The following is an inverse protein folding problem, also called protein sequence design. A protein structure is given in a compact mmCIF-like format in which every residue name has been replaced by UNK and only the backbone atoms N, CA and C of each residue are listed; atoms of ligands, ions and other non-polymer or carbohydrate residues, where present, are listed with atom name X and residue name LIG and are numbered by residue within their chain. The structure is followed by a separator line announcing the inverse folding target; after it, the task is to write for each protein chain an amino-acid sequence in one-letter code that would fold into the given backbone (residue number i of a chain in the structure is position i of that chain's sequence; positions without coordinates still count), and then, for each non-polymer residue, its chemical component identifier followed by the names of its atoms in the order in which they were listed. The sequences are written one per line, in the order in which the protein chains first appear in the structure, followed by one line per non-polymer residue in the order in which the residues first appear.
data_IF_145851855056
#
_entry.id   IF_145851855056
#
_cell.length_a   1.000
_cell.length_b   1.000
_cell.length_c   1.000
_cell.angle_alpha   90.00
_cell.angle_beta   90.00
_cell.angle_gamma   90.00
#
_symmetry.space_group_name_H-M   'P 1'
#
loop_
_entity.id
_entity.type
_entity.pdbx_description
1 polymer ?
#
# COMPACT_ATOMS: atom_id res chain seq x y z
N UNK A 1 20.96 3.75 5.23
CA UNK A 1 20.79 4.09 4.06
C UNK A 1 19.90 3.99 3.57
N UNK A 2 19.23 4.87 3.37
CA UNK A 2 17.36 4.59 2.47
C UNK A 2 17.68 4.18 1.19
N UNK A 3 17.27 2.35 1.05
CA UNK A 3 17.36 1.89 -0.41
C UNK A 3 16.81 2.76 -1.38
N UNK A 4 15.94 3.58 -1.69
CA UNK A 4 15.46 4.63 -2.37
C UNK A 4 16.58 5.62 -3.22
N UNK A 5 17.94 5.62 -2.31
CA UNK A 5 18.99 6.43 -2.93
C UNK A 5 19.79 5.47 -3.27
N UNK A 6 19.90 4.04 -3.14
CA UNK A 6 20.86 3.75 -3.31
C UNK A 6 20.92 3.54 -4.64
N UNK A 7 22.65 3.70 -5.68
CA UNK A 7 22.49 3.29 -7.26
C UNK A 7 22.07 1.35 -7.39
N UNK A 8 21.57 1.13 -8.98
CA UNK A 8 20.94 -0.05 -9.12
C UNK A 8 21.69 -1.36 -8.25
N UNK A 9 22.95 -1.13 -8.57
CA UNK A 9 24.18 -1.86 -7.87
C UNK A 9 24.39 -2.48 -6.10
N UNK A 10 24.23 -1.27 -5.78
CA UNK A 10 24.45 -1.26 -4.12
C UNK A 10 22.73 -1.64 -3.73
N UNK A 11 21.52 -1.29 -4.34
CA UNK A 11 20.43 -2.32 -4.48
C UNK A 11 20.62 -3.47 -4.82
N UNK A 12 20.78 -4.20 -5.35
CA UNK A 12 21.00 -5.26 -6.02
C UNK A 12 21.82 -6.59 -4.74
N UNK A 13 22.86 -5.38 -4.62
CA UNK A 13 23.69 -6.59 -3.18
C UNK A 13 23.52 -6.39 -2.15
N UNK A 14 22.34 -5.28 -1.70
CA UNK A 14 21.57 -4.90 -0.59
C UNK A 14 20.90 -6.03 -0.25
N UNK A 15 19.61 -6.47 -1.34
CA UNK A 15 19.06 -7.42 -1.33
C UNK A 15 19.37 -8.82 -1.06
N UNK A 16 20.53 -8.87 -2.16
CA UNK A 16 21.21 -10.04 -2.17
C UNK A 16 22.03 -10.51 -0.68
N UNK A 17 22.36 -9.65 0.52
CA UNK A 17 22.64 -10.11 1.62
C UNK A 17 21.74 -10.13 2.66
N UNK A 18 20.58 -9.08 2.46
CA UNK A 18 19.28 -9.19 3.28
C UNK A 18 18.91 -10.79 3.46
N UNK A 19 18.73 -11.62 2.51
CA UNK A 19 18.27 -12.76 1.83
C UNK A 19 19.55 -13.22 2.04
N UNK A 20 20.75 -13.43 3.17
CA UNK A 20 21.48 -14.02 3.21
C UNK A 20 22.55 -14.84 1.85
N UNK A 21 22.15 -14.70 0.35
CA UNK A 21 22.73 -15.16 -0.41
C UNK A 21 24.23 -14.64 -0.82
N UNK A 22 24.90 -15.57 -1.29
CA UNK A 22 26.67 -15.18 -1.86
C UNK A 22 26.22 -14.69 -3.10
N UNK A 23 27.29 -14.30 -3.92
CA UNK A 23 27.06 -13.84 -5.51
C UNK A 23 26.89 -15.27 -6.25
N UNK A 24 28.02 -16.51 -5.40
CA UNK A 24 27.48 -17.42 -6.84
C UNK A 24 25.92 -18.05 -6.57
N UNK A 25 25.26 -17.82 -5.64
CA UNK A 25 23.71 -18.52 -5.47
C UNK A 25 23.05 -17.57 -6.26
N UNK A 26 23.28 -15.87 -5.98
CA UNK A 26 22.23 -15.53 -6.53
C UNK A 26 22.03 -15.29 -8.42
N UNK A 27 23.77 -15.34 -9.04
CA UNK A 27 24.10 -15.59 -9.97
C UNK A 27 23.40 -17.16 -10.65
N UNK A 28 23.50 -18.20 -9.99
CA UNK A 28 22.71 -19.32 -9.97
C UNK A 28 21.32 -19.03 -10.39
N UNK A 29 20.73 -18.63 -9.05
CA UNK A 29 19.14 -18.52 -9.25
C UNK A 29 18.62 -17.94 -10.63
N UNK A 30 19.42 -16.67 -10.42
CA UNK A 30 18.78 -15.93 -11.72
C UNK A 30 19.63 -15.93 -13.39
N UNK A 31 19.85 -17.41 -13.22
CA UNK A 31 20.06 -17.63 -14.34
C UNK A 31 21.65 -16.71 -15.39
N UNK A 32 22.39 -15.69 -14.13
CA UNK A 32 23.44 -14.86 -14.83
C UNK A 32 24.77 -15.94 -14.69
N UNK A 33 26.12 -15.07 -15.14
CA UNK A 33 27.12 -15.65 -14.83
C UNK A 33 27.78 -14.77 -13.36
N UNK A 34 28.60 -15.04 -12.51
CA UNK A 34 28.95 -14.75 -11.21
C UNK A 34 29.87 -13.39 -11.83
N UNK A 35 30.85 -13.21 -12.84
CA UNK A 35 31.06 -11.99 -13.05
C UNK A 35 30.19 -11.23 -13.70
N UNK A 36 29.31 -11.18 -13.84
CA UNK A 36 27.73 -9.95 -14.81
C UNK A 36 27.39 -9.96 -13.65
N UNK A 37 27.13 -10.10 -12.26
CA UNK A 37 26.55 -10.41 -11.44
C UNK A 37 27.30 -9.20 -10.44
N UNK A 38 28.65 -9.32 -10.48
CA UNK A 38 29.43 -8.85 -9.79
C UNK A 38 29.98 -7.43 -10.23
N UNK A 39 29.87 -6.96 -11.55
CA UNK A 39 29.97 -6.05 -12.07
C UNK A 39 28.47 -5.20 -12.18
N UNK A 40 27.78 -5.62 -12.04
CA UNK A 40 26.36 -4.58 -12.12
C UNK A 40 26.54 -4.35 -9.99
N UNK A 41 26.87 -5.43 -8.88
CA UNK A 41 26.94 -4.99 -7.79
C UNK A 41 27.76 -3.74 -7.41
N UNK A 42 29.01 -3.52 -8.25
CA UNK A 42 30.07 -2.38 -8.54
C UNK A 42 29.63 -1.17 -9.04
N UNK A 43 28.64 -1.36 -10.02
CA UNK A 43 28.14 -0.14 -10.86
C UNK A 43 29.13 -0.17 -12.21
N UNK A 44 29.94 -1.30 -12.30
CA UNK A 44 30.97 -1.03 -13.42
C UNK A 44 30.26 -1.11 -15.02
N UNK A 45 28.94 -2.23 -15.00
CA UNK A 45 27.78 -2.29 -15.95
C UNK A 45 26.76 -2.37 -15.39
N UNK A 46 25.67 -1.39 -16.15
CA UNK A 46 24.45 -0.87 -15.61
C UNK A 46 23.74 -2.80 -16.33
N UNK A 47 23.04 -3.20 -15.53
CA UNK A 47 22.45 -4.48 -15.84
C UNK A 47 20.73 -3.82 -17.08
N UNK A 48 20.78 -4.86 -17.79
CA UNK A 48 19.31 -4.32 -18.93
C UNK A 48 17.90 -4.71 -17.95
N UNK A 49 16.76 -4.21 -18.47
CA UNK A 49 15.67 -5.21 -18.03
C UNK A 49 15.74 -6.20 -17.46
N UNK A 50 15.65 -6.91 -18.95
CA UNK A 50 15.45 -8.53 -18.40
C UNK A 50 16.48 -9.17 -17.57
N UNK A 51 17.53 -8.94 -17.04
CA UNK A 51 18.50 -9.24 -15.94
C UNK A 51 18.01 -8.66 -14.76
N UNK A 52 17.66 -7.37 -14.59
CA UNK A 52 16.80 -7.00 -13.22
C UNK A 52 15.57 -7.62 -13.20
N UNK A 53 15.05 -8.05 -13.87
CA UNK A 53 13.95 -9.22 -13.87
C UNK A 53 14.42 -10.75 -13.20
N UNK A 54 14.99 -10.89 -14.23
CA UNK A 54 15.49 -12.48 -13.54
C UNK A 54 16.77 -12.19 -12.10
N UNK A 55 16.73 -10.85 -12.01
CA UNK A 55 17.45 -11.01 -10.40
C UNK A 55 16.28 -10.71 -9.39
N UNK A 56 15.37 -10.07 -10.05
CA UNK A 56 14.27 -9.87 -8.64
C UNK A 56 13.62 -11.09 -8.78
N UNK A 57 13.15 -11.39 -9.53
CA UNK A 57 12.68 -13.04 -9.41
C UNK A 57 12.65 -13.82 -8.42
N UNK A 58 14.47 -14.17 -8.58
CA UNK A 58 15.38 -14.80 -7.90
C UNK A 58 15.57 -14.35 -5.72
N UNK A 59 15.39 -12.96 -5.98
CA UNK A 59 15.23 -12.27 -4.76
C UNK A 59 13.87 -12.33 -4.28
N UNK A 60 12.74 -12.84 -5.14
CA UNK A 60 11.74 -12.65 -4.37
C UNK A 60 11.10 -11.19 -4.47
N UNK A 61 11.52 -10.24 -4.70
CA UNK A 61 10.90 -9.07 -4.70
C UNK A 61 11.01 -8.21 -6.28
N UNK A 62 9.56 -7.08 -6.21
CA UNK A 62 9.30 -6.48 -7.50
C UNK A 62 10.39 -5.47 -8.30
N UNK A 63 10.72 -5.95 -9.60
CA UNK A 63 11.45 -5.39 -10.48
C UNK A 63 11.79 -3.72 -9.94
N UNK A 64 10.21 -3.38 -9.53
CA UNK A 64 10.39 -1.91 -9.43
C UNK A 64 11.10 -1.31 -8.61
N UNK A 65 11.69 -1.87 -7.33
CA UNK A 65 12.68 -1.59 -6.61
C UNK A 65 14.01 -1.18 -7.27
N UNK A 66 14.26 -1.82 -8.33
CA UNK A 66 15.31 -1.48 -9.17
C UNK A 66 15.21 -0.43 -10.17
N UNK A 67 13.98 -0.12 -10.24
CA UNK A 67 13.83 1.19 -11.57
C UNK A 67 13.84 2.43 -10.62
N UNK A 68 14.73 3.30 -11.56
CA UNK A 68 14.61 4.70 -10.99
C UNK A 68 13.38 5.26 -11.56
N UNK A 69 12.08 5.55 -10.46
CA UNK A 69 11.08 6.68 -11.39
C UNK A 69 11.76 7.88 -10.64
N UNK A 70 11.91 8.59 -11.76
CA UNK A 70 12.41 10.04 -11.53
C UNK A 70 10.90 10.76 -12.13
N UNK A 71 10.62 11.41 -10.99
CA UNK A 71 9.75 12.38 -10.52
C UNK A 71 10.39 13.59 -10.71
N UNK A 72 9.92 14.29 -12.21
CA UNK A 72 10.21 15.82 -12.17
C UNK A 72 9.56 16.33 -12.36
N UNK A 73 8.30 16.27 -12.90
CA UNK A 73 7.01 17.16 -14.32
C UNK A 73 6.34 16.64 -12.84
N UNK A 74 5.08 17.66 -13.16
CA UNK A 74 3.37 17.20 -12.34
C UNK A 74 3.12 16.17 -13.35
N UNK A 75 3.49 16.04 -15.04
CA UNK A 75 3.01 14.89 -15.84
C UNK A 75 3.45 13.71 -14.97
N UNK A 76 4.90 13.58 -14.72
CA UNK A 76 5.36 12.10 -14.01
C UNK A 76 4.67 11.99 -12.99
N UNK A 77 3.80 12.90 -12.04
CA UNK A 77 3.57 12.32 -11.15
C UNK A 77 2.14 11.75 -11.32
N UNK A 78 1.59 12.60 -11.95
CA UNK A 78 0.04 11.97 -11.97
C UNK A 78 -0.01 10.98 -13.64
N UNK A 79 1.56 10.75 -13.95
CA UNK A 79 1.18 9.28 -15.05
C UNK A 79 1.28 8.26 -13.49
N UNK A 80 2.11 8.38 -12.59
CA UNK A 80 2.38 7.29 -11.43
C UNK A 80 1.25 7.25 -10.34
N UNK A 81 0.33 8.18 -10.50
CA UNK A 81 -1.41 8.17 -9.84
C UNK A 81 -2.01 7.40 -10.56
N UNK A 82 -2.66 7.78 -11.76
CA UNK A 82 -3.49 7.23 -12.84
C UNK A 82 -3.43 5.91 -12.79
N UNK A 83 -1.69 5.21 -12.92
CA UNK A 83 -0.95 3.54 -12.94
C UNK A 83 -1.95 3.14 -11.20
N UNK A 84 -1.98 3.95 -10.54
CA UNK A 84 -2.12 3.35 -8.96
C UNK A 84 -3.56 3.14 -9.19
N UNK A 85 -4.44 4.61 -9.89
CA UNK A 85 -5.80 4.52 -9.72
C UNK A 85 -6.26 2.84 -10.72
N UNK A 86 -6.07 2.84 -11.82
CA UNK A 86 -6.31 1.97 -12.23
C UNK A 86 -6.14 0.45 -11.86
N UNK A 87 -4.58 0.31 -11.56
CA UNK A 87 -3.90 -0.41 -10.89
C UNK A 87 -3.88 -1.42 -9.48
N UNK A 88 -4.35 -0.53 -8.11
CA UNK A 88 -4.53 -0.65 -6.83
C UNK A 88 -5.45 0.07 -6.42
N UNK A 89 -6.77 0.40 -7.15
CA UNK A 89 -7.86 1.18 -6.95
C UNK A 89 -8.08 2.44 -5.82
N UNK A 90 -6.82 3.18 -6.48
CA UNK A 90 -6.52 4.94 -5.10
C UNK A 90 -7.75 5.30 -5.98
N UNK A 91 -7.92 5.93 -4.63
CA UNK A 91 -9.13 6.94 -5.40
C UNK A 91 -8.69 8.94 -4.20
N UNK A 92 -9.24 9.44 -4.90
CA UNK A 92 -9.08 10.73 -4.35
C UNK A 92 -10.29 11.09 -3.98
N UNK A 93 -10.35 12.01 -2.64
CA UNK A 93 -11.27 13.00 -2.20
C UNK A 93 -10.79 14.02 -1.61
N UNK A 94 -11.95 15.26 -1.76
CA UNK A 94 -11.63 16.36 -1.38
C UNK A 94 -12.87 16.94 0.58
N UNK A 95 -11.68 16.87 1.18
CA UNK A 95 -12.34 17.03 2.66
C UNK A 95 -12.75 18.92 2.48
N UNK A 96 -14.13 18.19 2.40
CA UNK A 96 -14.77 20.21 2.41
C UNK A 96 -14.59 21.03 3.81
N UNK A 97 -14.36 20.54 4.23
CA UNK A 97 -14.70 21.13 6.04
C UNK A 97 -13.44 21.91 5.79
N UNK A 98 -11.83 20.64 5.67
CA UNK A 98 -10.33 21.29 6.36
C UNK A 98 -10.00 21.51 4.72
N UNK A 99 -10.33 21.66 3.77
CA UNK A 99 -10.38 21.79 2.76
C UNK A 99 -8.50 21.22 1.73
N UNK A 100 -8.95 19.92 2.44
CA UNK A 100 -7.50 19.43 2.21
C UNK A 100 -8.12 18.29 1.05
N UNK A 101 -6.89 17.62 -0.20
CA UNK A 101 -7.43 16.55 -0.64
C UNK A 101 -6.59 15.22 -0.22
N UNK A 102 -7.32 14.28 -0.10
CA UNK A 102 -6.37 12.76 0.56
C UNK A 102 -6.64 12.23 -0.86
N UNK A 103 -6.22 10.37 -0.26
CA UNK A 103 -6.06 9.60 -1.32
C UNK A 103 -6.03 8.53 -0.24
N UNK A 104 -7.06 7.71 -0.85
CA UNK A 104 -7.48 6.25 -0.24
C UNK A 104 -7.00 5.58 -1.28
N UNK A 105 -7.39 3.81 -1.17
CA UNK A 105 -6.94 2.62 -1.97
C UNK A 105 -8.27 1.91 -0.89
N UNK A 106 -9.16 1.48 -2.14
CA UNK A 106 -9.99 0.97 -1.52
C UNK A 106 -9.55 -1.11 -1.27
N UNK A 107 -9.02 -1.27 -1.87
CA UNK A 107 -8.20 -2.30 -1.08
C UNK A 107 -8.15 -1.81 0.49
N UNK A 108 -8.92 -2.92 1.16
CA UNK A 108 -8.29 -3.24 2.54
C UNK A 108 -7.16 -3.61 3.25
N UNK A 109 -6.42 -4.70 2.38
CA UNK A 109 -5.19 -5.08 2.82
C UNK A 109 -3.85 -3.67 2.57
N UNK A 110 -3.96 -2.78 1.43
CA UNK A 110 -3.29 -1.58 0.99
C UNK A 110 -3.05 -0.58 2.18
N UNK A 111 -4.74 -0.63 2.48
CA UNK A 111 -5.32 0.40 3.68
C UNK A 111 -4.41 0.41 4.90
N UNK A 112 -4.66 -0.98 5.45
CA UNK A 112 -4.15 -1.74 6.73
C UNK A 112 -2.48 -1.38 6.74
N UNK A 113 -1.94 -1.83 6.07
CA UNK A 113 -0.65 -1.64 5.50
C UNK A 113 -0.08 -0.27 5.61
N UNK A 114 -0.97 1.04 4.98
CA UNK A 114 -0.54 2.01 4.99
C UNK A 114 -0.93 2.51 6.25
N UNK A 115 -1.84 2.50 6.89
CA UNK A 115 -2.51 2.74 8.30
C UNK A 115 -1.14 2.95 9.57
N UNK A 116 -1.27 1.42 9.61
CA UNK A 116 0.19 0.58 10.29
C UNK A 116 1.56 1.83 9.94
N UNK A 117 2.00 1.91 8.67
CA UNK A 117 3.26 2.50 7.96
C UNK A 117 2.71 3.64 8.84
N UNK A 118 1.94 4.91 8.42
CA UNK A 118 1.81 5.95 9.38
C UNK A 118 1.84 6.02 10.42
N UNK A 119 1.36 4.62 11.35
CA UNK A 119 1.15 4.74 12.98
C UNK A 119 2.72 4.90 12.90
N UNK A 120 3.55 3.82 12.95
CA UNK A 120 4.61 3.84 12.48
C UNK A 120 5.46 5.24 12.63
N UNK A 121 5.27 5.50 11.35
CA UNK A 121 5.99 7.30 11.54
C UNK A 121 5.73 7.85 12.61
N UNK A 122 4.89 7.69 12.85
CA UNK A 122 4.38 8.78 14.59
C UNK A 122 5.02 8.72 15.11
N UNK A 123 5.58 7.08 15.86
CA UNK A 123 6.18 6.72 16.42
C UNK A 123 8.23 7.65 16.82
N UNK A 124 8.17 6.98 15.25
CA UNK A 124 9.97 7.40 14.81
C UNK A 124 9.57 8.61 14.96
N UNK A 125 9.15 9.90 14.43
CA UNK A 125 8.97 10.86 14.80
C UNK A 125 9.42 11.63 16.32
N UNK A 126 9.27 10.72 17.12
CA UNK A 126 9.50 10.92 18.44
C UNK A 126 10.54 10.55 19.07
N UNK A 127 11.34 9.74 18.34
CA UNK A 127 12.65 9.32 18.60
C UNK A 127 13.92 10.11 18.33
N UNK A 128 15.01 9.44 18.41
CA UNK A 128 16.59 10.40 18.20
C UNK A 128 16.77 10.08 16.93
N UNK A 129 17.18 11.05 16.08
CA UNK A 129 17.62 11.02 14.56
C UNK A 129 18.37 9.62 14.37
N UNK A 130 19.65 9.33 15.07
CA UNK A 130 20.08 8.35 14.97
C UNK A 130 19.30 6.59 14.71
N UNK A 131 18.36 6.55 15.79
CA UNK A 131 17.21 5.48 15.66
C UNK A 131 15.78 5.96 14.75
N UNK A 132 15.43 6.86 14.65
CA UNK A 132 14.99 7.43 13.20
C UNK A 132 15.11 6.61 11.97
N UNK A 133 16.32 7.23 11.57
CA UNK A 133 16.91 6.32 10.39
C UNK A 133 16.99 4.86 10.64
N UNK A 134 17.63 4.51 11.26
CA UNK A 134 17.21 2.50 11.37
C UNK A 134 16.12 2.46 11.59
N UNK A 135 14.93 2.99 11.88
CA UNK A 135 13.70 2.53 12.23
C UNK A 135 13.31 2.44 10.45
N UNK A 136 13.00 3.74 9.90
CA UNK A 136 12.60 4.01 8.99
C UNK A 136 13.66 2.79 7.74
N UNK A 137 14.91 2.48 7.62
CA UNK A 137 15.34 1.70 6.57
C UNK A 137 14.61 0.25 7.08
N UNK A 138 14.39 -0.06 8.47
CA UNK A 138 14.04 -1.41 8.55
C UNK A 138 11.80 -1.59 8.06
N UNK A 139 11.54 -0.42 8.06
CA UNK A 139 10.53 -0.30 7.80
C UNK A 139 9.85 -0.70 6.02
N UNK A 140 10.81 0.43 5.48
CA UNK A 140 10.81 0.44 3.78
C UNK A 140 11.11 -1.54 3.36
N UNK A 141 12.53 -1.92 4.43
CA UNK A 141 12.69 -2.99 3.98
C UNK A 141 11.66 -4.18 3.75
N UNK A 142 10.29 -3.99 4.88
CA UNK A 142 9.93 -5.32 5.43
C UNK A 142 8.40 -4.63 4.26
N UNK A 143 7.82 -3.52 4.13
CA UNK A 143 7.02 -3.33 2.96
C UNK A 143 7.45 -3.65 1.46
N UNK A 144 8.93 -3.31 1.14
CA UNK A 144 9.68 -3.79 -0.04
C UNK A 144 9.49 -5.12 -0.19
N UNK A 145 9.55 -6.04 0.87
CA UNK A 145 9.81 -7.66 0.71
C UNK A 145 8.55 -8.27 0.69
N UNK A 146 7.17 -7.47 0.93
CA UNK A 146 6.03 -8.03 0.88
C UNK A 146 5.50 -8.13 -0.46
N UNK A 147 5.64 -9.30 -1.14
CA UNK A 147 4.95 -9.52 -2.43
C UNK A 147 3.62 -10.10 -2.80
N UNK A 148 2.86 -9.77 -1.92
CA UNK A 148 1.54 -10.05 -1.63
C UNK A 148 0.99 -9.34 -3.18
N UNK A 149 0.48 -10.29 -3.83
CA UNK A 149 -0.39 -9.80 -5.54
C UNK A 149 -1.77 -8.85 -4.84
N UNK A 150 -1.88 -7.36 -5.31
CA UNK A 150 -2.11 -6.73 -5.22
C UNK A 150 -3.88 -6.99 -5.81
N UNK A 151 -3.92 -7.79 -6.99
CA UNK A 151 -4.91 -8.59 -7.70
C UNK A 151 -5.96 -9.93 -6.70
N UNK A 152 -5.05 -10.77 -6.13
CA UNK A 152 -5.29 -11.44 -5.22
C UNK A 152 -6.30 -11.13 -4.28
N UNK A 153 -5.10 -10.13 -3.62
CA UNK A 153 -5.98 -9.53 -2.54
C UNK A 153 -7.21 -8.93 -2.79
N UNK A 154 -7.14 -8.28 -4.44
CA UNK A 154 -8.61 -7.16 -4.51
C UNK A 154 -9.91 -8.30 -4.73
N UNK A 155 -9.25 -9.42 -5.02
CA UNK A 155 -10.17 -10.70 -4.82
C UNK A 155 -11.47 -10.94 -3.58
N UNK A 156 -10.48 -11.38 -2.41
CA UNK A 156 -10.49 -11.49 -1.31
C UNK A 156 -11.56 -10.12 -0.55
N UNK A 157 -11.35 -9.10 -0.78
CA UNK A 157 -12.01 -7.76 -0.59
C UNK A 157 -13.30 -7.44 -1.10
N UNK A 158 -13.38 -7.87 -2.34
CA UNK A 158 -14.76 -7.77 -3.37
C UNK A 158 -16.15 -8.65 -2.78
N UNK A 159 -15.48 -9.66 -2.38
CA UNK A 159 -16.39 -10.75 -1.41
C UNK A 159 -16.97 -10.13 -0.34
N UNK A 160 -16.49 -9.29 0.54
CA UNK A 160 -17.00 -8.84 2.03
C UNK A 160 -16.83 -7.49 1.98
N UNK A 161 -16.55 -6.55 0.65
CA UNK A 161 -16.47 -5.32 0.51
C UNK A 161 -18.20 -4.57 0.32
N UNK A 162 -19.06 -5.26 -0.61
CA UNK A 162 -20.24 -5.39 -0.74
C UNK A 162 -21.02 -4.52 0.12
N UNK A 163 -21.04 -5.79 0.66
CA UNK A 163 -21.78 -5.07 2.13
C UNK A 163 -21.33 -4.00 2.90
N UNK A 164 -20.03 -3.98 3.31
CA UNK A 164 -19.52 -2.67 4.33
C UNK A 164 -19.68 -1.22 3.87
N UNK A 165 -19.40 -1.94 2.14
CA UNK A 165 -19.45 0.33 1.45
C UNK A 165 -20.71 0.48 1.52
N UNK A 166 -21.93 -0.29 1.38
CA UNK A 166 -23.70 -0.48 1.37
C UNK A 166 -23.36 0.45 2.84
N UNK A 167 -23.13 -0.34 3.72
CA UNK A 167 -23.68 -0.10 5.39
C UNK A 167 -22.97 1.58 5.62
N UNK A 168 -21.66 1.68 5.34
CA UNK A 168 -20.89 3.39 5.43
C UNK A 168 -21.64 4.33 4.78
N UNK A 169 -21.82 3.87 3.43
CA UNK A 169 -22.85 5.16 2.44
C UNK A 169 -24.20 5.11 2.90
N UNK A 170 -24.91 3.94 3.30
CA UNK A 170 -25.94 4.40 4.09
C UNK A 170 -25.92 5.34 5.02
N UNK A 171 -25.15 4.63 6.52
CA UNK A 171 -24.64 5.53 7.39
C UNK A 171 -24.49 6.87 7.57
N UNK A 172 -23.72 7.19 6.54
CA UNK A 172 -23.26 8.85 6.03
C UNK A 172 -24.72 9.33 5.65
N UNK A 173 -25.40 8.68 5.14
CA UNK A 173 -26.87 9.29 4.22
C UNK A 173 -27.84 9.23 5.43
N UNK A 174 -27.84 8.55 6.49
CA UNK A 174 -28.68 8.45 7.82
C UNK A 174 -28.27 9.89 8.67
N UNK A 175 -27.29 9.80 8.71
CA UNK A 175 -26.12 10.98 9.68
C UNK A 175 -26.48 12.10 9.09
N UNK A 176 -26.65 12.60 8.01
CA UNK A 176 -26.89 13.92 7.01
C UNK A 176 -28.89 13.72 6.94
N UNK A 177 -29.87 13.25 7.29
CA UNK A 177 -30.86 13.07 7.14
C UNK A 177 -31.27 13.46 8.77
N UNK A 178 -30.60 12.99 9.45
CA UNK A 178 -30.76 13.01 10.81
C UNK A 178 -30.34 14.45 11.05
N UNK A 179 -29.40 15.39 10.96
CA UNK A 179 -28.89 16.04 11.31
C UNK A 179 -29.77 17.52 10.97
N UNK A 180 -30.30 17.35 10.00
CA UNK A 180 -31.22 18.49 9.47
C UNK A 180 -32.74 18.04 9.90
N UNK A 181 -33.12 17.68 10.99
CA UNK A 181 -34.32 17.35 11.58
C UNK A 181 -34.54 17.65 13.10
N UNK A 182 -35.37 17.66 12.72
CA UNK A 182 -35.81 18.58 14.64
C UNK A 182 -35.66 17.40 15.68
N UNK A 183 -35.57 17.41 16.70
CA UNK A 183 -35.57 16.67 17.63
C UNK A 183 -36.60 16.12 18.02
N UNK A 184 -38.20 16.49 17.89
CA UNK A 184 -39.18 15.45 17.63
C UNK A 184 -39.21 14.34 16.90
N UNK A 185 -38.54 14.80 15.05
CA UNK A 185 -38.57 14.31 14.24
C UNK A 185 -37.06 13.35 14.38
N UNK A 186 -36.52 13.44 15.07
CA UNK A 186 -35.10 12.35 15.44
C UNK A 186 -36.04 11.47 16.09
N UNK A 187 -36.80 11.94 16.93
CA UNK A 187 -37.36 10.46 18.19
C UNK A 187 -38.15 9.85 17.33
N UNK A 188 -39.03 10.05 16.40
CA UNK A 188 -39.91 9.49 15.57
C UNK A 188 -38.71 8.85 14.59
N UNK A 189 -37.75 8.79 13.91
CA UNK A 189 -36.84 8.25 13.03
C UNK A 189 -36.36 7.04 14.14
N UNK A 190 -35.50 7.45 15.34
CA UNK A 190 -35.57 6.17 15.85
C UNK A 190 -36.00 5.20 16.43
N UNK A 191 -37.81 5.88 16.52
CA UNK A 191 -38.71 4.82 17.30
C UNK A 191 -39.29 3.84 16.05
N UNK A 192 -39.19 4.40 14.89
CA UNK A 192 -39.53 3.61 13.49
C UNK A 192 -38.52 2.49 13.16
N UNK A 193 -36.50 3.29 13.55
CA UNK A 193 -36.00 1.83 12.99
C UNK A 193 -35.70 1.03 13.90
N UNK A 194 -35.96 1.34 15.97
CA UNK A 194 -36.11 0.55 16.82
C UNK A 194 -37.17 -0.74 16.22
N UNK A 195 -38.02 -0.59 16.05
CA UNK A 195 -39.47 -1.33 15.56
C UNK A 195 -39.06 -2.30 14.68
N UNK A 196 -37.97 -1.51 12.94
CA UNK A 196 -37.75 -2.32 12.03
C UNK A 196 -37.04 -3.33 12.54
N UNK A 197 -35.55 -2.74 13.25
CA UNK A 197 -35.08 -3.15 14.28
C UNK A 197 -35.20 -4.84 14.66
N UNK A 198 -36.46 -4.91 15.45
CA UNK A 198 -37.21 -5.99 16.16
C UNK A 198 -37.63 -7.19 15.36
N UNK A 199 -38.65 -6.18 14.18
CA UNK A 199 -39.46 -7.33 13.45
C UNK A 199 -38.60 -7.86 12.36
N UNK A 200 -37.64 -7.26 12.16
CA UNK A 200 -36.59 -8.01 11.16
C UNK A 200 -35.71 -9.52 12.20
N UNK A 201 -35.53 -8.63 13.32
CA UNK A 201 -35.03 -10.35 14.31
C UNK A 201 -36.26 -11.40 14.64
N UNK A 202 -37.55 -10.44 14.29
CA UNK A 202 -38.40 -12.01 14.73
C UNK A 202 -38.73 -12.75 13.43
N UNK A 203 -38.56 -12.21 12.49
CA UNK A 203 -38.66 -12.37 10.83
C UNK A 203 -37.74 -13.46 10.48
N UNK A 204 -36.61 -13.51 11.32
CA UNK A 204 -35.62 -14.72 11.42
C UNK A 204 -35.45 -15.51 12.10
N UNK A 205 -36.10 -15.71 12.90
CA UNK A 205 -36.66 -16.83 13.85
C UNK A 205 -37.92 -17.45 13.49
N UNK A 206 -38.22 -17.18 12.13
CA UNK A 206 -39.41 -18.10 11.59
C UNK A 206 -38.75 -18.91 10.16
#
# INVERSE_FOLDING_TARGET
MEVLRMTTGEKIRYFRTSHELTQEQLASQSGLSISALQKYESDERKPKPEQLLKISDALGISINIFMDFDIRTVSDLFSLLFRMEEQANLRFYKDTTTDTVGIYFENEYITEKISSYAEMLREIDSMNPSHQKLMHTKIQNELLNDNTSIQEVSVITSSSHKDAVSSLAVEEKLLDIISDCTPAERKQILDALTFLKNWMRTAKEK
#
